data_IF_892151521202
#
_entry.id   IF_892151521202
#
_cell.length_a   1.000
_cell.length_b   1.000
_cell.length_c   1.000
_cell.angle_alpha   90.00
_cell.angle_beta   90.00
_cell.angle_gamma   90.00
#
_symmetry.space_group_name_H-M   'P 1'
#
loop_
_entity.id
_entity.type
_entity.pdbx_description
1 polymer ?
#
# COMPACT_ATOMS: atom_id res chain seq x y z
N UNK A 1 -3.51 -23.86 11.90
CA UNK A 1 -2.95 -23.25 10.70
C UNK A 1 -3.12 -21.96 10.45
N UNK A 2 -2.60 -20.90 10.55
CA UNK A 2 -2.80 -19.23 10.34
C UNK A 2 -2.53 -19.43 9.44
N UNK A 3 -3.76 -19.06 8.40
CA UNK A 3 -4.00 -18.56 6.89
C UNK A 3 -3.28 -17.08 6.47
N UNK A 4 -1.68 -17.06 6.50
CA UNK A 4 -1.06 -16.07 6.19
C UNK A 4 -2.14 -15.40 4.44
N UNK A 5 -3.04 -14.89 4.44
CA UNK A 5 -3.60 -14.56 3.13
C UNK A 5 -2.62 -13.36 3.10
N UNK A 6 -2.12 -13.59 1.69
CA UNK A 6 -1.23 -12.00 0.83
C UNK A 6 -1.31 -11.27 0.94
N UNK A 7 -0.93 -10.10 0.64
CA UNK A 7 -0.95 -8.64 0.91
C UNK A 7 -1.98 -8.85 -0.99
N UNK A 8 -2.19 -9.64 -1.61
CA UNK A 8 -2.86 -9.26 -2.82
C UNK A 8 -4.01 -9.92 -2.52
N UNK A 9 -4.67 -10.76 -1.64
CA UNK A 9 -5.86 -11.52 -1.63
C UNK A 9 -6.59 -10.16 -0.71
N UNK A 10 -5.60 -9.58 0.46
CA UNK A 10 -6.24 -8.59 0.56
C UNK A 10 -6.69 -7.34 0.48
N UNK A 11 -5.77 -7.00 -0.54
CA UNK A 11 -6.74 -6.37 -1.86
C UNK A 11 -7.45 -6.28 -2.52
N UNK A 12 -7.53 -7.92 -3.53
CA UNK A 12 -8.45 -8.08 -3.92
C UNK A 12 -10.26 -8.56 -2.64
N UNK A 13 -10.15 -8.16 -1.43
CA UNK A 13 -10.53 -7.98 -0.42
C UNK A 13 -11.40 -6.67 -0.21
N UNK A 14 -10.71 -5.82 -0.47
CA UNK A 14 -11.14 -4.09 -0.75
C UNK A 14 -11.60 -4.15 -1.55
N UNK A 15 -11.50 -4.91 -2.82
CA UNK A 15 -11.82 -4.30 -4.21
C UNK A 15 -14.04 -4.87 -3.69
N UNK A 16 -14.00 -6.14 -3.28
CA UNK A 16 -15.24 -6.90 -3.02
C UNK A 16 -15.86 -6.04 -2.05
N UNK A 17 -15.41 -5.53 -0.70
CA UNK A 17 -16.11 -4.33 0.07
C UNK A 17 -16.20 -3.24 -0.47
N UNK A 18 -15.49 -2.51 -1.20
CA UNK A 18 -15.84 -1.20 -2.13
C UNK A 18 -16.78 -1.73 -3.46
N UNK A 19 -17.29 -2.68 -4.03
CA UNK A 19 -18.45 -3.16 -4.66
C UNK A 19 -19.85 -3.07 -3.47
N UNK A 20 -19.54 -3.71 -2.28
CA UNK A 20 -20.40 -3.91 -1.92
C UNK A 20 -21.11 -2.53 -0.62
N UNK A 21 -20.05 -1.73 -0.54
CA UNK A 21 -20.46 -0.35 -0.16
C UNK A 21 -20.83 0.80 -1.67
N UNK A 22 -20.77 0.20 -3.01
CA UNK A 22 -21.29 1.07 -4.21
C UNK A 22 -22.81 0.69 -3.80
N UNK A 23 -23.18 -0.48 -3.26
CA UNK A 23 -24.77 -0.83 -3.70
C UNK A 23 -25.25 -0.50 -2.34
N UNK A 24 -24.56 -0.99 -1.24
CA UNK A 24 -25.37 -0.30 0.10
C UNK A 24 -25.40 1.16 0.83
N UNK A 25 -24.29 1.73 -0.18
CA UNK A 25 -23.81 3.32 0.69
C UNK A 25 -23.78 2.88 2.17
N UNK A 26 -23.74 2.26 2.51
CA UNK A 26 -23.33 2.46 4.29
C UNK A 26 -21.89 2.84 4.54
N UNK A 27 -21.65 3.77 4.74
CA UNK A 27 -20.34 4.60 5.93
C UNK A 27 -19.99 3.77 6.44
N UNK A 28 -20.70 2.77 7.50
CA UNK A 28 -20.08 1.74 8.60
C UNK A 28 -19.12 0.92 7.61
N UNK A 29 -19.28 0.75 6.50
CA UNK A 29 -18.76 -0.02 5.26
C UNK A 29 -17.22 0.72 4.80
N UNK A 30 -16.94 2.11 4.75
CA UNK A 30 -16.26 2.73 4.21
C UNK A 30 -15.17 3.10 5.52
N UNK A 31 -15.47 2.79 6.79
CA UNK A 31 -14.93 3.27 8.24
C UNK A 31 -13.67 1.72 7.56
N UNK A 32 -14.35 0.52 7.73
CA UNK A 32 -13.59 -0.74 7.58
C UNK A 32 -12.53 -0.97 6.84
N UNK A 33 -13.25 -0.45 5.48
CA UNK A 33 -12.10 0.21 4.35
C UNK A 33 -11.08 0.89 4.20
N UNK A 34 -11.62 2.05 5.25
CA UNK A 34 -10.36 2.33 5.51
C UNK A 34 -9.59 2.10 6.86
N UNK A 35 -9.88 1.38 8.01
CA UNK A 35 -9.54 0.31 8.79
C UNK A 35 -8.55 -0.64 7.99
N UNK A 36 -8.84 -1.22 7.12
CA UNK A 36 -8.53 -2.52 6.19
C UNK A 36 -7.21 -1.86 5.31
N UNK A 37 -6.86 -1.02 4.73
CA UNK A 37 -6.27 -0.38 3.97
C UNK A 37 -5.09 0.07 5.28
N UNK A 38 -5.70 0.68 6.03
CA UNK A 38 -4.30 1.39 7.44
C UNK A 38 -3.58 0.10 8.07
N UNK A 39 -4.52 -0.90 7.85
CA UNK A 39 -3.79 -2.51 8.51
C UNK A 39 -2.98 -3.63 7.34
N UNK A 40 -3.20 -3.09 6.30
CA UNK A 40 -2.20 -3.13 5.00
C UNK A 40 -1.15 -2.47 5.32
N UNK A 41 -1.40 -1.59 5.32
CA UNK A 41 0.27 -0.48 5.09
C UNK A 41 1.22 -0.78 6.35
N UNK A 42 1.19 -1.23 7.27
CA UNK A 42 1.36 -1.80 8.52
C UNK A 42 2.22 -3.04 8.65
N UNK A 43 1.28 -3.84 7.75
CA UNK A 43 1.72 -5.55 7.13
C UNK A 43 2.82 -5.08 6.57
N UNK A 44 2.74 -4.16 5.33
CA UNK A 44 3.66 -3.73 3.91
C UNK A 44 5.02 -3.42 5.12
N UNK A 45 5.00 -2.42 5.81
CA UNK A 45 6.22 -2.30 6.64
C UNK A 45 6.50 -3.00 7.71
N UNK A 46 5.99 -3.67 7.98
CA UNK A 46 6.38 -5.32 8.64
C UNK A 46 7.35 -6.04 7.86
N UNK A 47 7.10 -6.69 6.32
CA UNK A 47 7.52 -7.07 5.85
C UNK A 47 8.64 -6.30 5.41
N UNK A 48 9.04 -5.13 4.93
CA UNK A 48 10.46 -4.51 4.42
C UNK A 48 10.98 -4.64 5.73
N UNK A 49 10.93 -4.62 7.17
CA UNK A 49 12.09 -4.55 7.98
C UNK A 49 12.41 -6.25 8.29
N UNK A 50 11.37 -7.47 8.44
CA UNK A 50 11.86 -8.33 8.54
C UNK A 50 11.99 -9.22 7.18
N UNK A 51 12.42 -8.46 6.08
CA UNK A 51 12.70 -9.57 4.66
C UNK A 51 13.61 -10.65 5.11
N UNK A 52 13.67 -12.07 5.18
CA UNK A 52 14.89 -12.73 4.65
C UNK A 52 15.30 -13.29 3.17
N UNK A 53 16.41 -13.34 3.36
CA UNK A 53 17.75 -12.92 1.91
C UNK A 53 17.09 -14.06 0.96
N UNK A 54 16.55 -15.02 1.33
CA UNK A 54 15.99 -16.16 0.85
C UNK A 54 14.52 -16.65 0.16
N UNK A 55 14.23 -15.41 0.59
CA UNK A 55 12.36 -15.01 -0.18
C UNK A 55 12.29 -13.79 -1.30
N UNK A 56 13.20 -12.77 -1.09
CA UNK A 56 13.13 -12.14 -1.47
C UNK A 56 12.65 -12.00 -3.65
N UNK A 57 13.06 -12.75 -4.00
CA UNK A 57 12.32 -12.83 -5.21
C UNK A 57 11.14 -13.38 -5.26
N UNK A 58 10.12 -14.06 -4.70
CA UNK A 58 9.29 -14.38 -4.37
C UNK A 58 8.05 -13.22 -3.30
N UNK A 59 8.62 -12.66 -2.60
CA UNK A 59 8.30 -11.41 -2.25
C UNK A 59 8.14 -10.24 -3.18
N UNK A 60 9.17 -10.38 -4.07
CA UNK A 60 9.18 -8.87 -5.65
C UNK A 60 8.01 -8.78 -6.41
N UNK A 61 7.96 -10.38 -6.52
CA UNK A 61 6.55 -10.92 -7.54
C UNK A 61 5.48 -10.69 -6.99
N UNK A 62 5.08 -11.14 -5.84
CA UNK A 62 3.74 -10.76 -5.02
C UNK A 62 3.95 -9.21 -5.23
N UNK A 63 4.54 -9.01 -4.52
CA UNK A 63 4.70 -6.85 -4.61
C UNK A 63 3.91 -6.29 -5.93
N UNK A 64 4.95 -6.96 -6.88
CA UNK A 64 4.55 -6.57 -8.40
C UNK A 64 2.63 -6.84 -8.88
N UNK A 65 2.44 -8.18 -8.46
CA UNK A 65 1.32 -8.31 -8.44
C UNK A 65 0.56 -7.51 -7.25
N UNK A 66 0.48 -7.27 -6.52
CA UNK A 66 -0.22 -6.43 -5.25
C UNK A 66 -0.38 -4.83 -5.65
N UNK A 67 0.97 -4.29 -6.54
CA UNK A 67 0.12 -3.11 -6.96
C UNK A 67 -0.37 -3.24 -8.19
N UNK A 68 -0.90 -4.12 -9.22
CA UNK A 68 -1.36 -4.32 -10.28
C UNK A 68 -3.29 -4.11 -9.42
N UNK A 69 -3.40 -5.08 -8.87
CA UNK A 69 -4.42 -5.03 -7.91
C UNK A 69 -4.73 -4.05 -7.25
N UNK A 70 -4.10 -3.05 -6.79
CA UNK A 70 -3.67 -1.77 -5.91
C UNK A 70 -4.20 -0.64 -6.74
N UNK A 71 -3.27 -0.65 -8.20
CA UNK A 71 -3.84 -0.10 -9.25
C UNK A 71 -5.04 -0.50 -9.81
N UNK A 72 -5.74 -1.24 -9.89
CA UNK A 72 -7.25 -1.41 -10.36
C UNK A 72 -8.31 -0.99 -9.01
N UNK A 73 -7.91 -1.31 -7.89
CA UNK A 73 -8.75 -1.14 -6.69
C UNK A 73 -8.83 1.03 -6.44
N UNK A 74 -7.35 1.09 -7.32
CA UNK A 74 -7.46 2.61 -7.31
C UNK A 74 -8.42 3.42 -8.48
N UNK A 75 -8.73 2.69 -9.11
CA UNK A 75 -9.48 3.14 -10.44
C UNK A 75 -10.77 2.90 -10.03
N UNK A 76 -11.58 1.90 -9.27
CA UNK A 76 -12.84 1.58 -8.37
C UNK A 76 -13.12 2.64 -7.91
N UNK A 77 -12.37 3.38 -6.90
CA UNK A 77 -11.92 3.95 -6.07
C UNK A 77 -12.18 4.98 -6.73
N UNK A 78 -11.71 5.90 -8.05
CA UNK A 78 -11.79 7.18 -8.61
C UNK A 78 -13.02 7.33 -9.00
N UNK A 79 -13.65 6.08 -9.80
CA UNK A 79 -14.88 5.89 -10.58
C UNK A 79 -16.23 5.90 -9.69
N UNK A 80 -16.05 5.34 -8.26
CA UNK A 80 -17.33 5.54 -7.37
C UNK A 80 -16.92 6.69 -6.82
N UNK A 81 -15.86 7.27 -6.31
CA UNK A 81 -16.17 9.14 -6.38
C UNK A 81 -16.63 10.11 -6.85
N UNK A 82 -16.51 9.88 -8.27
CA UNK A 82 -16.73 10.13 -9.87
C UNK A 82 -18.49 10.37 -9.89
N UNK A 83 -18.85 9.35 -9.70
CA UNK A 83 -20.08 8.89 -9.35
C UNK A 83 -20.95 9.47 -8.51
N UNK A 84 -19.96 9.23 -6.99
CA UNK A 84 -21.07 9.98 -6.01
C UNK A 84 -21.07 11.56 -5.76
N UNK A 85 -19.80 11.74 -6.48
CA UNK A 85 -20.03 13.53 -6.91
C UNK A 85 -21.06 13.85 -7.51
N UNK A 86 -21.28 13.14 -8.70
CA UNK A 86 -22.27 13.76 -9.47
C UNK A 86 -23.55 13.41 -8.95
N UNK A 87 -23.47 12.43 -8.63
CA UNK A 87 -25.13 12.25 -7.65
C UNK A 87 -25.27 13.50 -7.03
N UNK A 88 -24.73 13.61 -6.12
CA UNK A 88 -24.56 14.85 -5.35
C UNK A 88 -24.77 16.08 -5.72
N UNK A 89 -24.65 16.33 -6.74
CA UNK A 89 -24.40 17.18 -7.24
C UNK A 89 -26.09 17.42 -7.97
N UNK A 90 -26.48 16.35 -8.36
CA UNK A 90 -27.57 16.24 -9.09
C UNK A 90 -29.28 16.07 -7.77
N UNK A 91 -28.78 15.89 -6.81
CA UNK A 91 -29.77 16.04 -6.08
C UNK A 91 -29.92 17.00 -4.97
N UNK A 92 -28.89 18.09 -4.46
CA UNK A 92 -28.62 18.98 -4.46
C UNK A 92 -29.24 20.28 -5.32
N UNK A 93 -28.47 20.48 -6.17
CA UNK A 93 -28.86 21.31 -7.64
C UNK A 93 -28.09 22.73 -6.76
N UNK A 94 -29.02 24.06 -7.08
CA UNK A 94 -29.13 24.90 -6.93
C UNK A 94 -29.54 25.10 -5.13
N UNK A 95 -29.88 24.45 -3.94
CA UNK A 95 -29.48 24.17 -3.12
C UNK A 95 -28.67 23.43 -2.08
N UNK A 96 -26.99 23.12 -2.86
CA UNK A 96 -26.35 23.14 -2.50
C UNK A 96 -25.67 23.90 -1.78
N UNK A 97 -25.25 24.78 -1.84
CA UNK A 97 -25.04 26.44 -1.27
C UNK A 97 -25.48 26.25 0.46
N UNK A 98 -26.81 26.60 0.19
CA UNK A 98 -27.47 26.40 1.43
C UNK A 98 -27.18 25.02 2.60
N UNK A 99 -27.42 24.07 1.70
CA UNK A 99 -27.49 23.09 2.16
C UNK A 99 -25.98 22.58 2.77
N UNK A 100 -24.68 22.94 2.52
CA UNK A 100 -23.13 22.91 3.17
C UNK A 100 -22.99 24.09 3.76
N UNK A 101 -23.97 25.39 4.05
CA UNK A 101 -24.08 25.96 5.35
C UNK A 101 -24.58 25.39 6.46
N UNK A 102 -25.47 24.46 6.50
CA UNK A 102 -25.97 24.06 7.65
C UNK A 102 -25.01 23.14 8.38
N UNK A 103 -25.27 22.46 9.53
CA UNK A 103 -24.29 22.12 10.66
C UNK A 103 -24.46 20.43 10.05
N UNK A 104 -23.89 19.68 11.12
CA UNK A 104 -23.86 18.20 10.57
C UNK A 104 -25.21 17.47 10.72
N UNK A 105 -25.79 18.14 11.73
CA UNK A 105 -27.37 17.87 12.14
C UNK A 105 -28.28 18.16 11.86
N UNK A 106 -28.47 19.39 11.18
CA UNK A 106 -28.80 19.97 9.76
C UNK A 106 -29.09 19.18 8.59
N UNK A 107 -27.81 19.12 8.38
CA UNK A 107 -27.79 18.46 7.03
C UNK A 107 -28.44 17.12 6.82
N UNK A 108 -28.05 16.20 7.84
CA UNK A 108 -28.26 14.94 7.97
C UNK A 108 -30.03 15.10 8.02
N UNK A 109 -30.83 15.98 8.84
CA UNK A 109 -32.03 16.26 8.81
C UNK A 109 -32.74 16.59 7.75
N UNK A 110 -32.11 17.34 6.90
CA UNK A 110 -32.64 18.45 5.70
C UNK A 110 -32.70 17.91 4.67
N UNK A 111 -31.79 16.82 4.41
CA UNK A 111 -31.78 16.19 3.24
C UNK A 111 -29.91 14.87 3.73
N UNK A 112 -30.95 13.55 4.46
CA UNK A 112 -29.98 12.20 4.63
C UNK A 112 -29.79 12.08 3.38
N UNK A 113 -29.88 11.93 2.27
CA UNK A 113 -29.24 11.51 1.45
C UNK A 113 -28.29 12.08 0.79
N UNK A 114 -28.73 13.03 0.44
CA UNK A 114 -27.38 14.43 0.06
C UNK A 114 -26.14 14.38 1.38
N UNK A 115 -26.68 14.42 2.83
CA UNK A 115 -25.72 13.99 3.51
C UNK A 115 -24.75 12.63 3.55
N UNK A 116 -25.38 11.58 3.03
CA UNK A 116 -24.84 10.41 2.85
C UNK A 116 -23.88 10.49 1.89
N UNK A 117 -24.47 10.92 0.79
CA UNK A 117 -22.90 11.23 -0.34
C UNK A 117 -22.05 12.04 -0.52
N UNK A 118 -22.28 13.12 0.59
CA UNK A 118 -21.54 13.62 0.97
C UNK A 118 -20.37 13.17 2.12
N UNK A 119 -20.66 12.06 2.40
CA UNK A 119 -19.53 11.50 3.58
C UNK A 119 -18.73 10.55 2.92
N UNK A 120 -20.01 9.49 1.51
CA UNK A 120 -18.84 8.59 0.63
C UNK A 120 -18.02 9.77 0.08
N UNK A 121 -18.07 10.40 -0.54
CA UNK A 121 -17.41 11.46 -1.07
C UNK A 121 -15.82 11.37 -0.58
N UNK A 122 -16.30 12.09 0.84
CA UNK A 122 -15.30 12.54 1.67
C UNK A 122 -14.11 11.23 1.84
N UNK A 123 -15.29 10.29 2.24
CA UNK A 123 -14.18 8.79 2.46
C UNK A 123 -13.75 7.98 1.79
N UNK A 124 -14.07 8.37 0.25
CA UNK A 124 -13.60 8.32 -1.18
C UNK A 124 -11.88 8.80 -1.13
N UNK A 125 -11.94 10.06 -0.89
CA UNK A 125 -11.21 10.94 -0.47
C UNK A 125 -10.10 10.45 0.01
N UNK A 126 -10.16 10.18 1.33
CA UNK A 126 -9.31 9.43 2.55
C UNK A 126 -9.06 7.90 1.75
N UNK A 127 -9.64 7.14 1.17
CA UNK A 127 -9.62 6.13 0.88
C UNK A 127 -8.39 6.35 -0.02
N UNK A 128 -8.76 7.06 -1.19
CA UNK A 128 -7.91 7.62 -2.16
C UNK A 128 -6.60 8.03 -1.62
N UNK A 129 -6.33 8.86 -0.46
CA UNK A 129 -5.41 9.45 -0.12
C UNK A 129 -4.05 7.60 0.60
N UNK A 130 -4.81 7.04 1.25
CA UNK A 130 -4.32 5.59 1.87
C UNK A 130 -3.63 4.89 0.86
N UNK A 131 -4.18 5.24 -0.21
CA UNK A 131 -4.27 3.93 -1.54
C UNK A 131 -2.64 4.49 -1.90
N UNK A 132 -2.52 6.33 -2.65
CA UNK A 132 -1.21 6.57 -2.97
C UNK A 132 0.19 6.04 -1.71
N UNK A 133 -0.45 6.43 -0.27
CA UNK A 133 0.45 6.05 0.59
C UNK A 133 1.11 4.79 0.58
N UNK A 134 0.05 4.20 0.35
CA UNK A 134 0.05 2.24 0.48
C UNK A 134 1.15 2.13 -1.26
N UNK A 135 0.58 2.47 -2.23
CA UNK A 135 1.87 2.40 -3.56
C UNK A 135 2.66 3.12 -3.44
N UNK A 136 3.27 4.11 -2.72
CA UNK A 136 4.44 4.66 -2.28
C UNK A 136 5.13 3.69 -1.16
N UNK A 137 4.62 3.33 -0.51
CA UNK A 137 5.31 2.35 0.41
C UNK A 137 5.65 0.79 -0.10
N UNK A 138 4.79 0.38 -1.08
CA UNK A 138 5.08 -0.62 -2.34
C UNK A 138 6.42 -0.42 -2.79
N UNK A 139 6.36 0.68 -3.52
CA UNK A 139 7.35 0.70 -4.58
C UNK A 139 8.80 1.04 -3.27
N UNK A 140 8.64 1.65 -2.43
CA UNK A 140 9.55 1.31 -1.79
C UNK A 140 10.53 0.38 -0.59
N UNK A 141 9.80 -0.13 -0.89
CA UNK A 141 10.03 -1.81 -0.22
C UNK A 141 10.69 -2.60 -1.41
N UNK A 142 10.22 -2.77 -2.38
CA UNK A 142 10.99 -3.11 -3.45
C UNK A 142 12.00 -2.33 -4.34
N UNK A 143 12.27 -1.33 -3.90
CA UNK A 143 13.60 -0.71 -3.90
C UNK A 143 14.63 -1.55 -2.71
N UNK A 144 14.15 -1.53 -1.39
CA UNK A 144 14.78 -2.22 -0.33
C UNK A 144 15.48 -3.37 -0.44
N UNK A 145 14.74 -4.13 -0.83
CA UNK A 145 14.63 -5.22 -1.61
C UNK A 145 15.96 -5.79 -2.50
N UNK A 146 15.83 -5.13 -4.09
CA UNK A 146 17.17 -4.78 -4.64
C UNK A 146 18.23 -4.21 -3.77
N UNK A 147 18.63 -3.54 -3.14
CA UNK A 147 19.47 -3.43 -2.67
C UNK A 147 19.92 -3.89 -1.20
N UNK A 148 19.45 -4.85 -0.38
CA UNK A 148 19.90 -5.79 0.31
C UNK A 148 20.30 -6.76 -0.33
N UNK A 149 20.03 -7.31 -1.70
CA UNK A 149 21.06 -7.94 -2.43
C UNK A 149 22.25 -7.81 -3.04
N UNK A 150 21.97 -6.40 -3.24
CA UNK A 150 23.63 -5.68 -3.85
C UNK A 150 24.89 -5.51 -3.32
N UNK A 151 24.30 -5.54 -1.43
CA UNK A 151 25.46 -5.58 -0.58
C UNK A 151 26.00 -6.71 -0.56
N UNK A 152 25.68 -7.99 -0.70
CA UNK A 152 26.01 -9.20 -0.02
C UNK A 152 26.99 -9.87 -1.22
N UNK A 153 27.31 -9.25 -3.07
CA UNK A 153 27.85 -9.75 -3.61
C UNK A 153 28.85 -8.59 -3.67
N UNK A 154 29.88 -8.09 -3.25
CA UNK A 154 30.29 -7.08 -3.24
C UNK A 154 31.98 -7.43 -2.13
N UNK A 155 31.47 -8.48 -1.31
CA UNK A 155 32.44 -8.30 -0.30
C UNK A 155 33.34 -9.85 -0.47
N UNK A 156 33.27 -10.79 -0.86
CA UNK A 156 33.99 -12.18 -1.20
C UNK A 156 35.52 -12.15 -2.41
N UNK A 157 35.21 -10.77 -2.77
CA UNK A 157 36.36 -10.62 -4.23
C UNK A 157 37.76 -9.65 -3.74
N UNK A 158 38.02 -9.02 -2.71
CA UNK A 158 38.92 -8.56 -2.12
C UNK A 158 39.75 -9.58 -1.28
N UNK A 159 39.81 -10.86 -0.91
CA UNK A 159 40.48 -11.20 -0.10
C UNK A 159 41.14 -12.86 -0.19
N UNK A 160 42.52 -12.76 -1.40
CA UNK A 160 42.78 -13.86 -1.30
C UNK A 160 43.91 -13.82 -2.37
N UNK A 161 44.71 -12.62 -1.56
CA UNK A 161 46.01 -12.03 -2.64
C UNK A 161 47.27 -11.54 -1.46
N UNK A 162 47.32 -12.34 -0.32
CA UNK A 162 48.70 -11.27 0.14
C UNK A 162 48.89 -13.04 1.25
N UNK A 163 49.32 -13.77 0.88
CA UNK A 163 50.30 -14.69 1.81
C UNK A 163 50.97 -15.37 0.69
N UNK A 164 52.03 -15.05 -0.10
CA UNK A 164 53.61 -16.04 0.08
C UNK A 164 54.13 -15.24 -0.97
N UNK A 165 55.56 -15.54 0.07
CA UNK A 165 56.98 -14.70 -0.80
C UNK A 165 57.53 -14.43 0.49
N UNK A 166 57.77 -14.43 1.65
CA UNK A 166 59.29 -13.93 1.65
C UNK A 166 59.65 -14.60 3.07
N UNK A 167 60.56 -15.81 2.89
CA UNK A 167 61.27 -16.67 3.73
C UNK A 167 62.33 -17.67 3.32
N UNK A 168 63.12 -17.32 2.98
CA UNK A 168 64.52 -18.08 2.97
C UNK A 168 65.63 -17.58 2.75
N UNK A 169 66.37 -17.17 3.65
CA UNK A 169 68.20 -17.29 3.44
C UNK A 169 68.94 -17.23 4.51
N UNK A 170 68.98 -18.60 5.46
CA UNK A 170 69.64 -18.60 6.78
C UNK A 170 71.01 -19.80 5.72
N UNK A 171 72.04 -18.77 6.17
CA UNK A 171 73.59 -19.51 6.73
C UNK A 171 73.83 -21.00 5.75
N UNK A 172 74.68 -20.75 5.22
CA UNK A 172 75.73 -22.31 4.78
C UNK A 172 76.87 -21.70 4.53
N UNK A 173 77.77 -21.99 5.82
CA UNK A 173 79.00 -22.02 5.91
C UNK A 173 79.99 -22.79 4.81
N UNK A 174 80.86 -22.99 4.37
CA UNK A 174 81.76 -23.81 4.17
C UNK A 174 82.66 -23.91 2.68
N UNK A 175 83.62 -23.02 2.60
CA UNK A 175 85.07 -23.67 2.55
C UNK A 175 86.18 -22.65 3.21
#
# INVERSE_FOLDING_TARGET
>A
MNSNTSLCDKIGQLSVSLAGLQQSQDVAVMDKLTQDISQLHGELLSLQHNGSAGKVEETRQELVQCRMELHRFLGQVSDFRSQTAESYRQILGERKETFEQLDQEGQKTDDPDAYTLRQLFRGMDEISTQIHRLNGAMLDAGHQMERGLGGSLSIEMAETGSASMMADNAESNLT
#
